data_IF_323018845071
#
_entry.id   IF_323018845071
#
_cell.length_a   1.000
_cell.length_b   1.000
_cell.length_c   1.000
_cell.angle_alpha   90.00
_cell.angle_beta   90.00
_cell.angle_gamma   90.00
#
_symmetry.space_group_name_H-M   'P 1'
#
loop_
_entity.id
_entity.type
_entity.pdbx_description
1 polymer ?
#
# COMPACT_ATOMS: atom_id res chain seq x y z
N UNK A 1 -8.98 10.79 -26.96
CA UNK A 1 -8.48 12.35 -26.72
C UNK A 1 -8.36 13.01 -25.20
N UNK A 2 -9.29 12.98 -24.74
CA UNK A 2 -9.68 13.07 -23.28
C UNK A 2 -8.81 13.04 -21.97
N UNK A 3 -8.39 11.62 -22.45
CA UNK A 3 -7.09 10.74 -21.42
C UNK A 3 -6.03 12.21 -21.52
N UNK A 4 -5.34 11.96 -22.91
CA UNK A 4 -3.93 12.79 -22.98
C UNK A 4 -4.50 14.23 -22.74
N UNK A 5 -5.72 14.98 -23.22
CA UNK A 5 -6.49 16.74 -23.01
C UNK A 5 -5.98 16.41 -20.99
N UNK A 6 -6.70 15.48 -20.50
CA UNK A 6 -6.27 15.94 -19.10
C UNK A 6 -4.97 15.73 -18.12
N UNK A 7 -4.53 14.90 -18.98
CA UNK A 7 -2.70 14.89 -18.75
C UNK A 7 -1.84 15.96 -18.83
N UNK A 8 -2.16 16.29 -20.49
CA UNK A 8 -1.79 18.08 -20.61
C UNK A 8 -2.16 18.98 -19.75
N UNK A 9 -3.49 19.18 -19.16
CA UNK A 9 -3.45 20.16 -18.27
C UNK A 9 -3.19 19.60 -17.08
N UNK A 10 -2.81 18.81 -16.58
CA UNK A 10 -2.05 18.29 -15.55
C UNK A 10 -0.58 18.63 -15.39
N UNK A 11 0.16 18.86 -17.21
CA UNK A 11 1.19 19.16 -17.46
C UNK A 11 1.59 20.86 -17.32
N UNK A 12 -0.02 21.31 -17.72
CA UNK A 12 0.01 22.57 -18.04
C UNK A 12 -0.24 23.82 -16.31
N UNK A 13 -0.71 22.84 -15.38
CA UNK A 13 -0.68 23.43 -14.36
C UNK A 13 0.68 23.10 -13.36
N UNK A 14 1.32 22.19 -13.69
CA UNK A 14 2.45 22.11 -12.95
C UNK A 14 3.49 23.15 -13.40
N UNK A 15 3.87 23.04 -14.97
CA UNK A 15 5.07 23.80 -15.36
C UNK A 15 4.80 24.94 -16.78
N UNK A 16 3.25 25.10 -16.66
CA UNK A 16 3.03 26.20 -17.91
C UNK A 16 3.12 27.25 -17.09
N UNK A 17 2.79 28.27 -17.89
CA UNK A 17 2.63 29.70 -17.60
C UNK A 17 0.96 30.01 -17.53
N UNK A 18 0.74 30.40 -16.22
CA UNK A 18 -1.01 30.34 -16.80
C UNK A 18 -1.23 32.48 -16.36
N UNK A 19 -0.64 32.79 -15.93
CA UNK A 19 -0.84 34.66 -16.11
C UNK A 19 -0.90 35.23 -17.64
N UNK A 20 -0.25 34.58 -18.21
CA UNK A 20 -0.23 35.32 -19.79
C UNK A 20 -1.66 35.19 -20.42
N UNK A 21 -1.90 36.06 -21.36
CA UNK A 21 -3.13 36.15 -21.34
C UNK A 21 -3.00 35.83 -22.93
N UNK A 22 -1.92 35.71 -23.27
CA UNK A 22 -1.72 36.00 -24.99
C UNK A 22 -1.05 34.52 -25.53
N UNK A 23 -0.55 33.66 -24.64
CA UNK A 23 0.13 32.70 -25.00
C UNK A 23 -0.16 31.46 -23.75
N UNK A 24 0.15 30.28 -24.72
CA UNK A 24 0.27 29.18 -24.08
C UNK A 24 1.70 28.31 -23.67
N UNK A 25 2.14 28.52 -22.77
CA UNK A 25 3.53 28.04 -22.99
C UNK A 25 3.84 26.74 -22.06
N UNK A 26 4.42 25.75 -22.21
CA UNK A 26 4.96 24.52 -21.19
C UNK A 26 6.46 24.28 -21.67
N UNK A 27 6.97 24.28 -20.26
CA UNK A 27 8.42 23.94 -20.16
C UNK A 27 9.09 22.88 -19.53
N UNK A 28 9.72 22.11 -19.56
CA UNK A 28 10.01 20.59 -19.68
C UNK A 28 11.36 20.38 -20.09
N UNK A 29 11.92 19.36 -19.20
CA UNK A 29 13.19 18.90 -19.77
C UNK A 29 13.14 17.44 -20.26
N UNK A 30 12.21 17.00 -20.63
CA UNK A 30 11.58 15.71 -20.88
C UNK A 30 10.76 15.75 -22.22
N UNK A 31 11.89 15.72 -23.50
CA UNK A 31 11.26 15.70 -25.26
C UNK A 31 9.60 14.96 -25.18
N UNK A 32 9.40 14.26 -24.77
CA UNK A 32 8.46 13.66 -24.73
C UNK A 32 7.00 13.51 -24.06
N UNK A 33 7.25 14.32 -22.93
CA UNK A 33 6.07 15.66 -22.43
C UNK A 33 5.62 16.41 -23.23
N UNK A 34 6.94 17.20 -23.91
CA UNK A 34 6.68 18.29 -25.05
C UNK A 34 6.35 17.98 -26.08
N UNK A 35 6.63 16.66 -26.29
CA UNK A 35 5.94 15.99 -27.87
C UNK A 35 4.13 16.20 -27.76
N UNK A 36 3.98 15.24 -26.62
CA UNK A 36 2.79 14.95 -26.06
C UNK A 36 1.82 16.17 -25.91
N UNK A 37 2.49 16.57 -25.17
CA UNK A 37 1.89 18.15 -25.04
C UNK A 37 1.34 19.40 -26.65
N UNK A 38 1.96 19.70 -27.36
CA UNK A 38 2.13 20.06 -28.72
C UNK A 38 1.44 19.02 -29.57
N UNK A 39 1.34 17.92 -29.63
CA UNK A 39 0.25 16.90 -30.77
C UNK A 39 -0.85 16.34 -30.13
N UNK A 40 -1.13 17.19 -28.80
CA UNK A 40 -2.33 17.21 -27.93
C UNK A 40 -2.84 18.44 -28.73
N UNK A 41 -2.32 19.73 -28.31
CA UNK A 41 -2.99 21.19 -28.63
C UNK A 41 -2.86 21.07 -29.96
N UNK A 42 -2.04 20.29 -30.95
CA UNK A 42 -2.25 20.84 -32.87
C UNK A 42 -3.42 19.57 -32.69
N UNK A 43 -3.79 18.72 -31.96
CA UNK A 43 -5.23 18.36 -32.54
C UNK A 43 -6.16 18.73 -31.97
N UNK A 44 -6.35 19.27 -30.74
CA UNK A 44 -7.41 20.14 -30.16
C UNK A 44 -7.33 21.41 -30.72
N UNK A 45 -7.10 21.92 -31.55
CA UNK A 45 -6.89 23.59 -32.53
C UNK A 45 -6.78 23.18 -33.91
N UNK A 46 -6.74 22.03 -34.11
CA UNK A 46 -6.37 21.34 -35.98
C UNK A 46 -7.14 22.49 -36.49
N UNK A 47 -8.25 23.25 -36.45
CA UNK A 47 -9.01 23.85 -36.80
C UNK A 47 -9.37 25.46 -37.25
N UNK A 48 -8.00 25.77 -35.92
CA UNK A 48 -7.51 27.09 -36.20
C UNK A 48 -5.61 27.11 -37.07
N UNK A 49 -5.98 28.41 -37.46
CA UNK A 49 -4.80 29.09 -37.96
C UNK A 49 -3.75 29.46 -36.53
N UNK A 50 -2.65 28.70 -36.49
CA UNK A 50 -1.35 29.34 -35.40
C UNK A 50 -0.02 28.56 -35.79
N UNK A 51 0.65 29.89 -34.95
CA UNK A 51 2.31 29.39 -35.16
C UNK A 51 2.75 28.93 -34.28
N UNK A 52 2.78 27.72 -33.66
CA UNK A 52 3.36 27.11 -32.82
C UNK A 52 5.21 26.84 -32.59
N UNK A 53 5.80 27.01 -31.58
CA UNK A 53 7.39 27.47 -31.80
C UNK A 53 7.49 26.40 -30.69
N UNK A 54 8.93 25.64 -30.66
CA UNK A 54 9.71 24.92 -30.07
C UNK A 54 10.95 26.13 -30.03
N UNK A 55 11.53 25.91 -28.59
CA UNK A 55 12.47 26.25 -28.26
C UNK A 55 13.74 25.39 -27.52
N UNK A 56 14.50 25.06 -27.73
CA UNK A 56 15.48 24.16 -27.39
C UNK A 56 16.79 24.64 -26.51
N UNK A 57 16.85 25.20 -25.27
CA UNK A 57 18.02 25.48 -24.62
C UNK A 57 18.65 24.05 -24.16
N UNK A 58 19.93 24.32 -24.63
CA UNK A 58 21.17 23.39 -24.14
C UNK A 58 22.40 24.08 -23.85
N UNK A 59 23.23 23.39 -23.03
CA UNK A 59 24.89 23.50 -23.05
C UNK A 59 25.32 23.28 -24.46
N UNK A 60 26.57 24.15 -24.60
CA UNK A 60 27.37 24.01 -25.88
C UNK A 60 26.96 22.74 -26.50
N UNK A 61 26.83 22.67 -27.89
CA UNK A 61 27.17 21.40 -28.88
C UNK A 61 25.99 20.37 -28.38
N UNK A 62 25.33 20.18 -27.54
CA UNK A 62 24.01 19.02 -27.11
C UNK A 62 23.07 19.53 -28.43
N UNK A 63 22.82 19.41 -29.21
CA UNK A 63 21.42 19.48 -30.05
C UNK A 63 21.06 17.74 -30.18
N UNK A 64 19.70 18.22 -29.19
CA UNK A 64 19.07 16.91 -29.48
C UNK A 64 17.92 16.88 -30.96
N UNK A 65 18.41 16.18 -31.68
CA UNK A 65 17.46 16.28 -33.19
C UNK A 65 16.15 16.09 -32.81
N UNK A 66 15.73 17.14 -32.95
CA UNK A 66 13.92 17.07 -32.81
C UNK A 66 13.70 17.41 -34.21
N UNK A 67 12.38 16.66 -34.65
CA UNK A 67 11.44 16.80 -36.18
C UNK A 67 10.21 16.98 -35.40
N UNK A 68 9.40 17.71 -35.51
CA UNK A 68 8.13 18.24 -36.04
C UNK A 68 8.03 19.33 -37.19
N UNK A 69 7.41 18.84 -37.92
CA UNK A 69 7.07 19.33 -39.60
C UNK A 69 6.08 20.55 -39.33
N UNK A 70 5.32 21.12 -38.39
CA UNK A 70 4.41 21.87 -38.29
C UNK A 70 4.69 23.11 -37.29
N UNK A 71 6.38 22.92 -36.89
CA UNK A 71 6.88 23.93 -35.86
C UNK A 71 7.48 24.54 -36.13
N UNK A 72 8.07 26.01 -36.03
CA UNK A 72 9.63 26.41 -35.95
C UNK A 72 10.33 26.17 -34.85
N UNK A 73 11.62 25.55 -35.44
CA UNK A 73 12.34 24.53 -33.79
C UNK A 73 13.10 25.95 -33.89
N UNK A 74 13.53 26.22 -32.58
CA UNK A 74 14.67 27.06 -32.33
C UNK A 74 15.56 26.89 -31.45
N UNK A 75 16.99 26.80 -31.29
CA UNK A 75 17.88 26.45 -30.90
C UNK A 75 18.45 27.81 -30.35
N UNK A 76 18.75 27.85 -28.81
CA UNK A 76 19.63 28.37 -27.87
C UNK A 76 20.52 27.85 -27.05
N UNK A 77 21.54 28.36 -26.66
CA UNK A 77 22.75 28.40 -25.81
C UNK A 77 22.00 28.66 -24.39
N UNK A 78 21.90 27.79 -23.34
CA UNK A 78 21.95 28.25 -21.75
C UNK A 78 23.15 27.36 -21.18
N UNK A 79 24.01 28.47 -20.72
CA UNK A 79 25.62 27.94 -19.73
C UNK A 79 24.82 27.59 -18.55
N UNK A 80 23.37 28.05 -18.31
CA UNK A 80 23.40 27.52 -16.39
C UNK A 80 22.40 26.10 -17.47
N UNK A 81 21.96 26.30 -17.81
CA UNK A 81 22.01 24.62 -18.02
C UNK A 81 22.30 23.18 -17.55
N UNK A 82 21.72 22.36 -16.51
CA UNK A 82 22.05 21.12 -16.55
C UNK A 82 21.71 19.92 -17.39
N UNK A 83 21.25 19.98 -17.97
CA UNK A 83 20.15 19.09 -18.70
C UNK A 83 19.54 20.01 -20.37
N UNK A 84 19.53 19.82 -21.39
CA UNK A 84 18.56 20.29 -22.48
C UNK A 84 17.19 20.38 -21.65
N UNK A 85 16.35 21.85 -22.42
CA UNK A 85 15.18 21.79 -21.65
C UNK A 85 14.43 22.59 -23.35
N UNK A 86 13.35 22.51 -22.97
CA UNK A 86 12.12 22.60 -24.08
C UNK A 86 10.89 23.79 -23.98
N UNK A 87 11.07 24.86 -24.52
CA UNK A 87 9.84 25.53 -24.46
C UNK A 87 8.92 25.24 -25.40
N UNK A 88 7.22 24.98 -25.07
CA UNK A 88 6.25 25.11 -26.42
C UNK A 88 5.96 26.29 -26.01
N UNK A 89 5.92 27.03 -27.22
CA UNK A 89 4.74 27.98 -26.97
C UNK A 89 4.06 28.57 -28.20
N UNK A 90 2.25 28.62 -27.79
CA UNK A 90 1.80 29.24 -29.22
C UNK A 90 0.97 30.40 -28.91
N UNK A 91 1.24 31.17 -29.37
CA UNK A 91 1.01 32.97 -29.09
C UNK A 91 -0.42 33.13 -29.78
N UNK A 92 -1.85 33.24 -29.50
CA UNK A 92 -3.00 33.70 -30.03
C UNK A 92 -3.99 33.77 -29.01
N UNK A 93 -4.43 35.09 -28.64
CA UNK A 93 -5.39 35.49 -27.28
C UNK A 93 -6.83 34.20 -27.51
N UNK A 94 -7.22 34.03 -28.71
CA UNK A 94 -8.46 33.39 -28.66
C UNK A 94 -8.47 31.71 -28.54
N UNK A 95 -7.19 31.36 -28.66
CA UNK A 95 -6.79 29.94 -28.18
C UNK A 95 -6.55 30.00 -26.76
N UNK A 96 -5.49 30.93 -26.20
CA UNK A 96 -5.77 30.63 -24.68
C UNK A 96 -6.87 31.05 -24.25
N UNK A 97 -7.96 31.82 -24.64
CA UNK A 97 -9.04 31.92 -24.09
C UNK A 97 -9.86 30.90 -23.91
N UNK A 98 -9.99 30.06 -24.91
CA UNK A 98 -10.39 28.64 -25.25
C UNK A 98 -9.69 27.48 -24.86
N UNK A 99 -8.73 27.30 -24.36
CA UNK A 99 -8.13 26.34 -23.22
C UNK A 99 -8.15 26.62 -21.88
N UNK A 100 -8.01 27.77 -21.28
CA UNK A 100 -8.90 28.02 -19.75
C UNK A 100 -9.97 27.47 -19.55
N UNK A 101 -10.64 28.36 -20.77
CA UNK A 101 -12.22 27.33 -20.93
C UNK A 101 -12.23 26.09 -20.31
N UNK A 102 -11.48 24.98 -21.75
CA UNK A 102 -11.42 23.58 -21.32
C UNK A 102 -10.63 23.40 -19.89
N UNK A 103 -9.41 23.67 -19.44
CA UNK A 103 -8.93 23.46 -18.22
C UNK A 103 -9.94 23.41 -17.57
N UNK A 104 -10.59 24.76 -17.20
CA UNK A 104 -11.75 24.64 -15.79
C UNK A 104 -12.80 23.81 -16.32
N UNK A 105 -13.30 23.50 -17.23
CA UNK A 105 -14.44 22.09 -17.89
C UNK A 105 -13.82 20.91 -17.28
N UNK A 106 -12.66 20.66 -17.54
CA UNK A 106 -11.79 19.23 -17.21
C UNK A 106 -11.38 19.31 -16.12
N UNK A 107 -11.43 20.77 -15.04
CA UNK A 107 -10.89 20.68 -13.49
C UNK A 107 -12.04 20.09 -12.53
N UNK A 108 -13.26 20.12 -13.08
CA UNK A 108 -14.67 19.66 -12.51
C UNK A 108 -14.72 18.88 -12.30
N UNK A 109 -14.33 17.78 -13.53
CA UNK A 109 -14.95 16.54 -13.42
C UNK A 109 -13.86 15.28 -13.04
N UNK A 110 -14.10 15.25 -12.11
CA UNK A 110 -13.64 13.63 -10.90
C UNK A 110 -13.26 12.52 -12.07
N UNK A 111 -13.67 12.39 -13.02
CA UNK A 111 -13.30 11.26 -14.22
C UNK A 111 -11.83 11.59 -14.40
N UNK A 112 -11.56 12.84 -14.65
CA UNK A 112 -10.40 13.02 -15.13
C UNK A 112 -8.89 13.43 -14.00
N UNK A 113 -9.22 13.25 -13.33
CA UNK A 113 -8.36 13.43 -11.66
C UNK A 113 -7.35 12.67 -11.81
N UNK A 114 -7.08 10.91 -12.30
CA UNK A 114 -5.89 10.51 -12.04
C UNK A 114 -5.01 10.90 -13.35
N UNK A 115 -5.92 11.56 -14.50
CA UNK A 115 -5.42 11.87 -15.50
C UNK A 115 -4.23 13.00 -15.32
N UNK A 116 -5.13 13.94 -14.70
CA UNK A 116 -4.72 15.35 -14.36
C UNK A 116 -3.73 15.09 -13.19
N UNK A 117 -3.86 14.31 -12.30
CA UNK A 117 -2.44 14.28 -11.16
C UNK A 117 -1.15 13.25 -11.84
N UNK A 118 -1.50 12.19 -13.22
CA UNK A 118 -0.10 11.97 -13.77
C UNK A 118 0.52 13.16 -14.56
N UNK A 119 -0.28 13.74 -14.78
CA UNK A 119 0.66 15.36 -15.64
C UNK A 119 1.27 15.82 -14.62
N UNK A 120 0.35 16.00 -13.46
CA UNK A 120 1.14 17.49 -12.70
C UNK A 120 2.13 16.57 -11.95
N UNK A 121 2.17 15.26 -11.57
CA UNK A 121 3.21 14.17 -10.88
C UNK A 121 4.56 14.23 -12.30
N UNK A 122 4.65 14.07 -13.20
CA UNK A 122 5.27 14.22 -14.67
C UNK A 122 5.82 15.42 -14.37
N UNK A 123 5.13 16.61 -14.48
CA UNK A 123 6.26 18.10 -13.74
C UNK A 123 6.57 17.87 -12.38
N UNK A 124 5.89 17.86 -11.56
CA UNK A 124 6.54 18.65 -10.33
C UNK A 124 6.30 17.42 -9.17
N UNK A 125 6.18 16.50 -9.59
CA UNK A 125 6.58 15.51 -9.13
C UNK A 125 8.05 14.62 -8.68
N UNK A 126 8.40 13.86 -7.51
CA UNK A 126 9.72 13.70 -7.12
C UNK A 126 9.73 12.23 -6.87
N UNK A 127 10.57 11.24 -6.68
CA UNK A 127 10.33 9.89 -5.75
C UNK A 127 11.58 9.79 -5.36
N UNK A 128 11.66 9.70 -3.71
CA UNK A 128 12.64 9.68 -3.28
C UNK A 128 12.81 8.38 -2.41
N UNK A 129 13.91 7.82 -2.62
CA UNK A 129 14.48 6.33 -1.96
C UNK A 129 15.23 6.46 -1.03
N UNK A 130 15.05 6.79 0.58
CA UNK A 130 16.32 7.01 1.32
C UNK A 130 16.90 5.32 1.51
N UNK A 131 18.06 5.84 2.71
CA UNK A 131 18.57 4.65 3.15
C UNK A 131 17.51 4.03 4.55
N UNK A 132 17.30 3.10 4.75
CA UNK A 132 16.07 2.68 5.89
C UNK A 132 14.38 3.04 5.54
N UNK A 133 14.46 2.49 4.90
CA UNK A 133 13.00 2.54 4.09
C UNK A 133 12.25 3.72 3.75
N UNK A 134 12.63 4.71 3.86
CA UNK A 134 12.35 6.53 3.89
C UNK A 134 11.91 6.35 2.37
N UNK A 135 10.85 5.47 1.60
CA UNK A 135 10.42 5.97 0.72
C UNK A 135 9.56 6.74 0.69
N UNK A 136 9.37 7.84 -0.34
CA UNK A 136 8.62 8.82 -0.64
C UNK A 136 8.39 9.10 -1.55
N UNK A 137 6.64 9.75 -1.74
CA UNK A 137 7.11 10.12 -3.40
C UNK A 137 5.95 11.87 -2.61
N UNK A 138 6.95 12.95 -3.40
CA UNK A 138 6.60 14.44 -3.55
C UNK A 138 6.06 15.35 -4.73
N UNK A 139 5.72 15.97 -4.17
CA UNK A 139 4.99 16.57 -5.37
C UNK A 139 5.22 18.44 -4.94
N UNK A 140 6.43 18.69 -5.45
CA UNK A 140 6.75 20.47 -5.67
C UNK A 140 5.40 21.44 -5.38
N UNK A 141 5.11 22.29 -4.52
CA UNK A 141 4.18 23.44 -4.81
C UNK A 141 4.52 24.39 -3.11
N UNK A 142 4.63 25.59 -4.33
CA UNK A 142 4.89 26.80 -3.45
C UNK A 142 4.07 26.95 -2.17
N UNK A 143 2.95 26.75 -2.10
CA UNK A 143 1.97 26.93 -1.18
C UNK A 143 0.99 25.67 -1.40
N UNK A 144 0.41 25.48 -0.39
CA UNK A 144 -1.23 24.66 -1.02
C UNK A 144 -1.94 24.72 -1.89
N UNK A 145 -2.27 23.73 -2.23
CA UNK A 145 -3.11 24.38 -3.81
C UNK A 145 -4.40 23.32 -3.59
N UNK A 146 -4.97 23.76 -3.25
CA UNK A 146 -6.96 23.19 -3.39
C UNK A 146 -7.29 22.36 -3.78
N UNK A 147 -6.92 22.44 -5.24
CA UNK A 147 -7.21 21.42 -6.41
C UNK A 147 -6.88 20.40 -6.54
N UNK A 148 -5.26 19.91 -6.12
CA UNK A 148 -4.26 19.19 -6.17
C UNK A 148 -4.75 18.23 -5.04
N UNK A 149 -4.98 19.13 -3.66
CA UNK A 149 -5.67 18.37 -2.51
C UNK A 149 -6.84 17.84 -2.63
N UNK A 150 -7.99 18.50 -3.45
CA UNK A 150 -8.94 17.68 -3.72
C UNK A 150 -9.26 16.48 -4.39
N UNK A 151 -8.02 16.74 -5.35
CA UNK A 151 -7.81 14.84 -6.38
C UNK A 151 -7.18 14.14 -5.31
N UNK A 152 -5.79 14.93 -4.42
CA UNK A 152 -5.84 13.95 -3.30
C UNK A 152 -6.84 13.05 -2.32
N UNK A 153 -7.48 13.70 -2.18
CA UNK A 153 -8.61 13.53 -1.48
C UNK A 153 -9.87 12.02 -2.22
N UNK A 154 -10.16 12.80 -3.20
CA UNK A 154 -10.46 11.52 -3.98
C UNK A 154 -10.59 10.49 -4.31
N UNK A 155 -8.88 10.35 -4.30
CA UNK A 155 -8.24 9.21 -4.34
C UNK A 155 -7.53 8.41 -2.98
N UNK A 156 -8.23 9.07 -1.89
CA UNK A 156 -7.69 8.92 -0.55
C UNK A 156 -6.37 8.86 -0.48
N UNK A 157 -6.04 9.35 -0.89
CA UNK A 157 -4.10 9.58 -0.71
C UNK A 157 -4.08 10.41 0.66
N UNK A 158 -2.81 9.60 1.39
CA UNK A 158 -2.86 10.24 2.64
C UNK A 158 -1.54 11.46 2.45
N UNK A 159 -1.12 12.52 2.95
CA UNK A 159 -0.75 13.78 2.46
C UNK A 159 0.11 14.63 3.36
N UNK A 160 0.62 15.19 3.55
CA UNK A 160 1.43 16.02 4.10
C UNK A 160 2.22 16.94 3.43
N UNK A 161 1.40 18.71 3.94
CA UNK A 161 2.82 19.37 2.92
C UNK A 161 3.37 19.92 3.87
N UNK A 162 4.96 19.96 3.49
CA UNK A 162 5.72 20.37 4.13
C UNK A 162 6.23 21.59 3.66
N UNK A 163 5.84 22.76 4.50
CA UNK A 163 6.56 23.74 4.31
C UNK A 163 7.66 24.91 3.94
N UNK A 164 8.60 23.82 4.91
CA UNK A 164 9.98 23.95 4.61
C UNK A 164 10.49 23.43 3.11
N UNK A 165 10.09 22.55 2.91
CA UNK A 165 10.68 21.85 1.55
C UNK A 165 9.83 22.39 0.40
N UNK A 166 8.39 23.32 0.73
CA UNK A 166 7.59 23.54 -0.03
C UNK A 166 6.89 22.13 -1.74
N UNK A 167 6.43 21.38 -0.30
CA UNK A 167 6.10 19.94 -0.76
C UNK A 167 5.16 18.99 -0.29
N UNK A 168 4.34 18.66 -1.29
CA UNK A 168 3.67 17.22 -0.58
C UNK A 168 4.59 16.55 -0.62
N UNK A 169 4.35 15.47 0.71
CA UNK A 169 5.11 14.49 1.13
C UNK A 169 3.90 13.67 1.83
N UNK A 170 3.99 12.39 0.32
CA UNK A 170 3.07 11.23 0.25
C UNK A 170 4.02 9.80 0.70
N UNK A 171 3.03 9.25 1.42
CA UNK A 171 4.43 8.49 2.38
C UNK A 171 3.25 6.93 2.75
N UNK A 172 4.02 5.56 2.86
CA UNK A 172 3.38 4.78 2.94
C UNK A 172 2.87 3.55 1.85
N UNK A 173 2.84 2.41 2.11
CA UNK A 173 2.74 1.94 0.69
C UNK A 173 1.21 1.81 0.02
N UNK A 174 0.06 2.28 1.15
CA UNK A 174 -1.35 1.93 0.52
C UNK A 174 -0.83 3.79 -0.84
N UNK A 175 -0.68 4.10 -0.52
CA UNK A 175 -0.63 5.56 -1.49
C UNK A 175 0.35 4.87 -2.38
N UNK A 176 1.42 4.19 -2.49
CA UNK A 176 2.34 3.77 -3.74
C UNK A 176 1.32 2.91 -4.50
N UNK A 177 0.78 1.93 -3.79
CA UNK A 177 -0.44 0.83 -4.69
C UNK A 177 -1.06 1.81 -5.10
N UNK A 178 -1.92 2.94 -4.76
CA UNK A 178 -3.00 3.87 -5.72
C UNK A 178 -1.87 4.25 -6.70
N UNK A 179 -0.77 5.14 -6.86
CA UNK A 179 -0.25 5.36 -7.96
C UNK A 179 0.06 4.10 -8.93
N UNK A 180 0.57 2.95 -8.10
CA UNK A 180 0.77 2.01 -9.55
C UNK A 180 -0.30 1.72 -10.08
N UNK A 181 -1.83 1.57 -9.69
CA UNK A 181 -3.09 1.09 -9.51
C UNK A 181 -3.35 1.97 -11.14
N UNK A 182 -3.36 3.16 -10.70
CA UNK A 182 -3.40 4.33 -11.41
C UNK A 182 -2.75 4.76 -12.80
N UNK A 183 -1.03 4.09 -12.50
CA UNK A 183 0.06 4.35 -12.77
C UNK A 183 0.37 5.71 -13.59
N UNK A 184 0.18 6.86 -12.17
CA UNK A 184 0.47 8.16 -11.74
C UNK A 184 1.89 8.62 -12.02
N UNK A 185 2.94 7.81 -12.08
CA UNK A 185 4.03 8.22 -12.54
C UNK A 185 4.71 7.67 -13.99
N UNK A 186 3.69 6.56 -14.82
CA UNK A 186 4.06 6.00 -15.63
C UNK A 186 4.37 7.34 -17.24
N UNK A 187 3.37 8.38 -16.73
CA UNK A 187 3.64 9.63 -17.86
C UNK A 187 5.18 9.81 -17.95
N UNK A 188 6.27 10.05 -17.52
CA UNK A 188 7.46 10.63 -17.63
C UNK A 188 8.22 9.74 -17.55
N UNK A 189 9.01 9.16 -18.38
CA UNK A 189 10.16 8.18 -18.51
C UNK A 189 10.99 7.97 -17.54
N UNK A 190 12.01 8.66 -16.96
CA UNK A 190 12.87 8.38 -15.75
C UNK A 190 11.70 8.23 -14.22
N UNK A 191 11.01 8.90 -14.46
CA UNK A 191 10.30 8.48 -12.94
C UNK A 191 9.28 7.58 -13.20
N UNK A 192 8.67 7.11 -13.94
CA UNK A 192 8.54 5.46 -14.39
C UNK A 192 9.34 4.85 -13.65
N UNK A 193 10.62 4.71 -14.50
CA UNK A 193 11.34 3.96 -14.43
C UNK A 193 11.63 3.72 -12.91
N UNK A 194 11.98 4.62 -12.26
CA UNK A 194 12.32 5.06 -10.47
C UNK A 194 11.41 4.75 -9.40
N UNK A 195 10.21 4.88 -10.02
CA UNK A 195 8.87 4.42 -9.59
C UNK A 195 8.83 2.67 -9.10
N UNK A 196 9.07 2.17 -10.23
CA UNK A 196 8.58 0.93 -9.93
C UNK A 196 9.99 -0.19 -9.69
N UNK A 197 11.10 0.47 -9.56
CA UNK A 197 12.39 -0.10 -9.41
C UNK A 197 11.93 0.14 -7.63
N UNK A 198 11.23 1.11 -6.81
CA UNK A 198 11.26 1.33 -5.55
C UNK A 198 10.11 0.11 -5.18
N UNK A 199 8.74 0.76 -6.42
CA UNK A 199 7.80 -0.14 -5.52
C UNK A 199 7.89 -1.84 -5.83
N UNK A 200 8.82 -2.29 -6.71
CA UNK A 200 8.97 -3.58 -6.84
C UNK A 200 10.17 -4.04 -5.55
N UNK A 201 10.59 -2.89 -4.63
CA UNK A 201 11.17 -3.56 -3.44
C UNK A 201 10.72 -3.19 -2.16
N UNK A 202 9.23 -3.19 -2.24
CA UNK A 202 8.78 -3.31 -1.12
C UNK A 202 8.46 -5.00 -0.52
N UNK A 203 8.90 -5.22 0.05
CA UNK A 203 9.01 -6.33 0.67
C UNK A 203 7.90 -7.00 1.63
N UNK A 204 6.97 -6.09 1.60
CA UNK A 204 5.76 -6.37 2.33
C UNK A 204 4.75 -5.75 2.45
N UNK A 205 3.58 -6.44 2.13
CA UNK A 205 2.57 -5.59 2.19
C UNK A 205 2.22 -5.23 3.32
N UNK A 206 2.23 -3.68 3.13
CA UNK A 206 2.24 -2.48 4.52
C UNK A 206 0.41 -2.52 4.90
N UNK A 207 0.13 -3.26 5.69
CA UNK A 207 -1.17 -3.48 5.96
C UNK A 207 -1.45 -2.43 7.08
N UNK A 208 -2.74 -1.31 7.02
CA UNK A 208 -3.27 -0.78 8.21
C UNK A 208 -2.55 -1.22 9.89
N UNK A 209 -1.91 -0.88 10.67
CA UNK A 209 -1.34 -1.01 12.12
C UNK A 209 -2.29 -2.32 12.48
N UNK A 210 -3.91 -2.28 12.64
CA UNK A 210 -4.53 -3.04 13.19
C UNK A 210 -4.96 -4.48 12.32
N UNK A 211 -4.61 -3.95 10.96
CA UNK A 211 -4.88 -5.22 9.77
C UNK A 211 -4.91 -6.57 10.03
N UNK A 212 -3.38 -6.90 10.37
CA UNK A 212 -2.75 -8.05 10.97
C UNK A 212 -3.24 -8.59 11.76
N UNK A 213 -3.78 -7.45 13.48
CA UNK A 213 -4.24 -8.43 14.58
C UNK A 213 -5.78 -8.62 14.23
N UNK A 214 -6.52 -7.42 13.36
CA UNK A 214 -7.96 -8.33 12.86
C UNK A 214 -8.28 -9.59 12.14
N UNK A 215 -7.13 -9.48 11.22
CA UNK A 215 -7.36 -10.65 10.01
C UNK A 215 -6.94 -11.86 10.65
N UNK A 216 -5.83 -12.14 11.75
CA UNK A 216 -5.76 -13.05 12.39
C UNK A 216 -6.48 -13.20 13.68
N UNK A 217 -7.40 -12.16 13.94
CA UNK A 217 -8.09 -12.55 14.59
C UNK A 217 -9.48 -13.42 13.76
N UNK A 218 -9.45 -12.71 13.13
CA UNK A 218 -10.85 -13.46 11.75
C UNK A 218 -10.19 -14.74 11.85
N UNK A 219 -9.45 -15.28 10.88
CA UNK A 219 -8.99 -16.55 10.70
C UNK A 219 -9.22 -17.17 12.18
N UNK A 220 -8.56 -17.62 13.28
CA UNK A 220 -9.06 -18.24 13.87
C UNK A 220 -10.30 -18.56 14.55
N UNK A 221 -11.64 -18.78 13.73
CA UNK A 221 -12.65 -18.97 13.70
C UNK A 221 -12.62 -20.80 14.49
N UNK A 222 -11.33 -21.14 13.61
CA UNK A 222 -10.88 -22.54 13.85
C UNK A 222 -9.63 -22.62 14.39
N UNK A 223 -9.12 -23.47 14.94
CA UNK A 223 -7.59 -23.70 15.68
C UNK A 223 -6.81 -23.04 14.58
N UNK A 224 -5.81 -23.00 14.66
CA UNK A 224 -4.06 -22.59 13.76
C UNK A 224 -2.88 -22.23 14.77
N UNK A 225 -1.91 -23.08 14.37
CA UNK A 225 -0.78 -23.13 14.86
C UNK A 225 0.18 -21.74 14.33
N UNK A 226 0.66 -20.89 15.02
CA UNK A 226 1.50 -19.37 14.27
C UNK A 226 2.44 -20.09 13.34
N UNK A 227 2.48 -21.06 13.08
CA UNK A 227 3.73 -21.00 11.82
C UNK A 227 2.74 -21.74 10.27
N UNK A 228 1.37 -22.00 10.71
CA UNK A 228 -0.06 -21.53 9.83
C UNK A 228 -0.59 -20.66 9.35
N UNK A 229 -0.67 -19.60 10.73
CA UNK A 229 -1.00 -18.47 10.57
C UNK A 229 0.32 -17.44 9.90
N UNK A 230 1.46 -17.88 9.83
CA UNK A 230 2.51 -16.99 9.12
C UNK A 230 2.81 -17.23 7.72
N UNK A 231 2.63 -18.57 7.68
CA UNK A 231 2.29 -18.71 5.75
C UNK A 231 0.76 -18.54 5.42
N UNK A 232 0.26 -18.81 6.00
CA UNK A 232 -1.07 -17.74 5.32
C UNK A 232 -1.23 -16.23 5.52
N UNK A 233 -0.21 -15.75 5.94
CA UNK A 233 -0.04 -13.86 6.09
C UNK A 233 1.02 -13.37 5.32
N UNK A 234 1.57 -14.59 4.99
CA UNK A 234 3.49 -14.21 4.33
C UNK A 234 3.99 -13.10 5.62
N UNK A 235 3.99 -13.78 6.48
CA UNK A 235 5.01 -13.25 7.53
C UNK A 235 5.53 -14.22 8.43
N UNK A 236 6.49 -13.50 9.35
CA UNK A 236 7.77 -14.30 10.22
C UNK A 236 6.71 -14.75 11.17
N UNK A 237 7.25 -15.80 11.61
CA UNK A 237 6.00 -16.51 12.74
C UNK A 237 6.43 -16.28 14.28
N UNK A 238 7.66 -14.88 14.30
CA UNK A 238 7.92 -14.09 15.53
C UNK A 238 6.74 -13.08 15.14
N UNK A 239 6.58 -12.27 14.14
CA UNK A 239 5.69 -11.30 14.14
C UNK A 239 4.21 -12.23 14.49
N UNK A 240 4.00 -12.91 14.22
CA UNK A 240 2.67 -13.41 14.57
C UNK A 240 2.15 -13.67 15.64
N UNK A 241 3.42 -14.03 16.40
CA UNK A 241 3.31 -14.46 18.17
C UNK A 241 2.98 -13.46 18.53
N UNK A 242 3.89 -12.14 17.90
CA UNK A 242 3.46 -10.70 18.51
C UNK A 242 2.07 -10.39 18.68
N UNK A 243 1.38 -10.59 17.76
CA UNK A 243 0.07 -10.33 17.37
C UNK A 243 -1.04 -11.58 18.27
N UNK A 244 -0.73 -12.53 18.58
CA UNK A 244 -1.06 -13.79 19.01
C UNK A 244 -0.92 -13.33 20.39
N UNK A 245 0.31 -13.01 21.28
CA UNK A 245 0.27 -13.00 22.69
C UNK A 245 -0.56 -11.37 22.55
N UNK A 246 -0.51 -10.41 22.21
CA UNK A 246 -1.82 -9.34 21.97
C UNK A 246 -2.84 -9.64 22.46
N UNK A 247 -3.40 -10.45 21.41
CA UNK A 247 -4.65 -11.09 21.66
C UNK A 247 -5.19 -11.78 22.49
N UNK A 248 -3.95 -12.52 23.03
CA UNK A 248 -4.46 -13.08 24.36
C UNK A 248 -4.27 -12.40 25.70
N UNK A 249 -3.64 -11.39 25.63
CA UNK A 249 -3.53 -10.40 26.62
C UNK A 249 -4.74 -9.19 26.75
N UNK A 250 -5.66 -9.36 25.68
CA UNK A 250 -7.13 -8.37 25.43
C UNK A 250 -8.21 -9.89 25.62
N UNK A 251 -7.50 -10.90 25.86
CA UNK A 251 -9.21 -12.05 26.70
C UNK A 251 -9.81 -12.24 25.22
N UNK A 252 -9.11 -12.23 24.25
CA UNK A 252 -9.97 -12.11 22.54
C UNK A 252 -9.32 -14.16 22.28
N UNK A 253 -8.48 -14.52 22.59
CA UNK A 253 -8.36 -15.91 22.19
C UNK A 253 -7.90 -16.65 22.98
N UNK A 254 -7.52 -17.86 23.14
CA UNK A 254 -6.97 -18.95 23.81
C UNK A 254 -5.72 -19.75 22.94
N UNK A 255 -4.80 -20.19 23.99
CA UNK A 255 -3.81 -21.01 23.84
C UNK A 255 -3.31 -22.53 24.46
N UNK A 256 -3.59 -23.43 23.76
CA UNK A 256 -3.85 -24.54 23.93
C UNK A 256 -2.24 -25.47 23.23
N UNK A 257 -1.26 -25.80 24.38
CA UNK A 257 0.04 -26.59 24.08
C UNK A 257 -0.40 -27.81 23.70
N UNK A 258 0.15 -28.45 22.57
CA UNK A 258 0.17 -30.02 22.28
C UNK A 258 1.05 -30.10 21.86
N UNK A 259 2.01 -31.13 22.83
CA UNK A 259 3.29 -31.23 22.86
C UNK A 259 4.41 -30.57 22.34
N UNK A 260 4.79 -30.20 21.52
CA UNK A 260 5.94 -28.98 21.04
C UNK A 260 5.00 -27.85 20.34
N UNK A 261 3.74 -28.16 19.86
CA UNK A 261 3.07 -27.04 18.82
C UNK A 261 1.87 -26.06 19.78
N UNK A 262 1.89 -24.77 19.50
CA UNK A 262 0.84 -23.95 20.33
C UNK A 262 -0.33 -23.59 19.04
N UNK A 263 -1.38 -24.12 19.26
CA UNK A 263 -2.40 -23.97 18.71
C UNK A 263 -3.87 -22.55 19.51
N UNK A 264 -3.97 -21.32 18.40
CA UNK A 264 -4.64 -21.04 18.98
C UNK A 264 -5.94 -20.52 18.37
N UNK A 265 -7.08 -20.40 19.31
CA UNK A 265 -8.40 -20.12 18.61
C UNK A 265 -9.16 -19.15 19.61
N UNK A 266 -10.18 -18.37 18.82
CA UNK A 266 -11.66 -17.60 19.72
C UNK A 266 -12.34 -17.96 19.94
N UNK A 267 -12.91 -19.53 20.12
CA UNK A 267 -13.75 -20.25 20.12
C UNK A 267 -13.85 -20.84 21.77
N UNK A 268 -14.59 -20.11 22.22
CA UNK A 268 -14.57 -20.30 23.93
C UNK A 268 -15.06 -21.36 24.30
N UNK A 269 -15.41 -22.27 23.82
CA UNK A 269 -16.24 -23.48 23.93
C UNK A 269 -15.34 -24.57 23.61
N UNK A 270 -14.41 -24.10 22.58
CA UNK A 270 -13.50 -25.28 22.58
C UNK A 270 -12.19 -25.61 23.23
N UNK A 271 -11.40 -26.57 24.01
CA UNK A 271 -10.18 -27.49 24.13
C UNK A 271 -9.84 -28.49 23.31
N UNK A 272 -8.62 -27.91 23.24
CA UNK A 272 -7.69 -28.63 22.47
C UNK A 272 -6.24 -29.73 23.16
N UNK A 273 -6.65 -31.00 22.92
CA UNK A 273 -5.92 -32.01 23.95
C UNK A 273 -4.95 -33.00 22.89
N UNK A 274 -4.30 -33.75 23.34
CA UNK A 274 -3.26 -34.81 22.80
C UNK A 274 -3.91 -36.05 22.89
N UNK A 275 -3.76 -37.24 21.95
CA UNK A 275 -4.11 -37.89 22.14
C UNK A 275 -3.54 -39.21 23.18
N UNK A 276 -2.66 -38.43 23.56
CA UNK A 276 -1.90 -39.18 24.86
C UNK A 276 -3.04 -38.53 26.50
N UNK A 277 -3.84 -37.27 26.39
CA UNK A 277 -4.58 -36.89 26.86
C UNK A 277 -6.26 -37.97 27.08
N UNK A 278 -6.58 -37.67 25.64
CA UNK A 278 -7.62 -38.31 25.50
C UNK A 278 -7.59 -39.64 26.17
N UNK A 279 -6.64 -40.87 26.32
CA UNK A 279 -6.59 -41.77 26.36
C UNK A 279 -7.12 -41.96 27.87
N UNK A 280 -6.59 -40.59 29.02
CA UNK A 280 -7.08 -40.36 30.33
C UNK A 280 -8.28 -40.58 30.49
N UNK A 281 -9.45 -39.47 29.28
CA UNK A 281 -10.59 -39.14 29.57
C UNK A 281 -11.04 -41.06 29.07
N UNK A 282 -10.84 -41.65 28.28
CA UNK A 282 -11.68 -42.63 27.96
C UNK A 282 -11.64 -43.82 29.06
N UNK A 283 -10.70 -43.95 29.96
CA UNK A 283 -10.71 -44.54 31.18
C UNK A 283 -11.57 -44.13 32.01
N UNK A 284 -11.91 -43.10 32.66
CA UNK A 284 -12.93 -42.35 33.06
C UNK A 284 -14.40 -42.47 32.58
N UNK A 285 -14.71 -42.84 31.26
CA UNK A 285 -16.06 -42.88 31.07
C UNK A 285 -16.62 -44.27 31.80
N UNK A 286 -15.93 -45.19 32.10
CA UNK A 286 -16.17 -46.45 32.83
C UNK A 286 -16.54 -46.60 34.20
N UNK A 287 -15.63 -45.46 34.74
CA UNK A 287 -15.64 -45.45 35.91
C UNK A 287 -14.54 -44.39 37.04
N UNK A 288 -14.85 -43.96 38.00
CA UNK A 288 -13.93 -43.42 38.56
C UNK A 288 -12.22 -43.84 39.14
N UNK A 289 -11.39 -43.12 39.19
CA UNK A 289 -10.18 -44.14 39.19
C UNK A 289 -9.44 -43.21 40.09
N UNK A 290 -8.47 -43.54 40.94
CA UNK A 290 -7.31 -43.06 41.70
C UNK A 290 -6.28 -43.25 40.57
N UNK A 291 -4.95 -42.05 40.75
CA UNK A 291 -3.95 -42.21 40.09
C UNK A 291 -3.43 -43.25 39.81
N UNK A 292 -2.98 -44.14 40.15
CA UNK A 292 -2.13 -45.25 40.34
C UNK A 292 -2.97 -45.79 39.55
N UNK A 293 -4.18 -46.43 39.20
CA UNK A 293 -4.52 -47.15 37.76
C UNK A 293 -4.45 -46.80 36.71
N UNK A 294 -4.14 -45.09 36.58
CA UNK A 294 -4.11 -44.89 35.47
C UNK A 294 -1.91 -44.95 35.27
N UNK A 295 -1.79 -44.79 36.31
CA UNK A 295 -0.25 -45.43 36.06
C UNK A 295 -0.32 -46.48 35.12
N UNK A 296 -0.59 -47.79 36.11
CA UNK A 296 -0.80 -49.17 36.27
C UNK A 296 -1.26 -49.51 34.34
N UNK A 297 -2.69 -48.82 33.79
CA UNK A 297 -3.11 -49.04 32.89
C UNK A 297 -2.78 -48.63 31.61
N UNK A 298 -1.54 -47.58 31.92
CA UNK A 298 -1.32 -46.40 30.65
C UNK A 298 0.65 -47.16 30.99
N UNK A 299 0.83 -47.82 31.92
CA UNK A 299 2.59 -47.87 31.79
C UNK A 299 3.41 -46.64 32.14
N UNK A 300 3.13 -45.99 33.42
CA UNK A 300 3.82 -44.67 33.08
C UNK A 300 3.94 -44.70 34.81
N UNK A 301 4.80 -43.78 35.33
CA UNK A 301 4.97 -43.79 36.77
C UNK A 301 3.51 -42.58 37.39
N UNK A 302 3.63 -42.67 38.33
CA UNK A 302 2.41 -42.10 39.57
C UNK A 302 2.44 -40.27 38.94
N UNK A 303 4.03 -40.15 39.16
CA UNK A 303 3.92 -38.10 38.86
C UNK A 303 3.24 -38.11 37.66
N UNK A 304 3.95 -38.91 36.56
CA UNK A 304 3.44 -38.27 35.33
C UNK A 304 2.14 -38.68 35.01
N UNK A 305 1.73 -39.50 35.80
CA UNK A 305 -0.38 -39.82 35.41
C UNK A 305 -0.73 -38.31 35.96
N UNK A 306 0.04 -38.32 37.33
CA UNK A 306 -0.80 -37.08 38.48
C UNK A 306 -0.72 -35.76 37.67
N UNK A 307 0.61 -35.44 37.08
CA UNK A 307 0.72 -34.40 36.35
C UNK A 307 -0.08 -34.02 35.25
N UNK A 308 -0.83 -35.05 34.45
CA UNK A 308 -1.59 -35.26 33.10
C UNK A 308 -2.96 -35.05 33.61
N UNK A 309 -3.37 -35.36 34.66
CA UNK A 309 -4.79 -35.31 35.13
C UNK A 309 -5.00 -34.12 35.55
N UNK A 310 -3.98 -33.91 36.55
CA UNK A 310 -3.87 -31.80 36.78
C UNK A 310 -4.04 -30.75 36.14
N UNK A 311 -3.13 -31.48 34.37
CA UNK A 311 -3.56 -30.76 33.34
C UNK A 311 -5.07 -30.79 32.86
N UNK A 312 -5.39 -32.15 32.78
CA UNK A 312 -6.90 -32.03 32.52
C UNK A 312 -7.88 -31.65 33.42
N UNK A 313 -7.74 -31.48 34.72
CA UNK A 313 -8.62 -30.42 35.79
C UNK A 313 -8.11 -29.02 35.38
N UNK A 314 -7.18 -28.51 35.00
CA UNK A 314 -7.29 -26.84 34.72
C UNK A 314 -8.05 -26.79 33.22
N UNK A 315 -8.59 -27.68 32.77
CA UNK A 315 -9.20 -27.33 31.57
C UNK A 315 -10.34 -27.39 31.86
N UNK A 316 -10.84 -28.17 33.23
CA UNK A 316 -12.12 -28.40 33.81
C UNK A 316 -12.30 -29.80 32.99
N UNK A 317 -11.95 -30.38 32.37
CA UNK A 317 -12.26 -31.80 32.18
C UNK A 317 -12.18 -32.88 32.74
N UNK A 318 -11.30 -32.78 33.83
CA UNK A 318 -11.69 -34.19 35.19
C UNK A 318 -12.21 -33.20 36.37
N UNK A 319 -12.31 -33.66 37.59
CA UNK A 319 -12.20 -33.41 38.66
C UNK A 319 -11.84 -34.51 39.89
N UNK A 320 -11.21 -33.84 40.70
CA UNK A 320 -10.75 -34.82 42.03
C UNK A 320 -11.82 -34.62 43.64
N UNK A 321 -12.35 -36.09 42.95
CA UNK A 321 -13.43 -36.32 44.25
C UNK A 321 -12.55 -37.32 45.31
N UNK A 322 -12.12 -36.85 46.66
CA UNK A 322 -11.54 -37.36 47.48
C UNK A 322 -10.08 -37.86 47.03
N UNK A 323 -10.15 -39.13 46.58
CA UNK A 323 -8.88 -39.84 46.55
C UNK A 323 -8.91 -40.13 44.81
N UNK A 324 -10.38 -39.74 44.21
CA UNK A 324 -10.47 -40.54 42.88
C UNK A 324 -10.76 -39.53 41.85
N UNK A 325 -10.56 -39.40 40.76
CA UNK A 325 -10.47 -38.87 39.35
C UNK A 325 -11.70 -39.14 38.98
N UNK A 326 -12.86 -37.74 38.67
CA UNK A 326 -14.11 -37.95 37.85
C UNK A 326 -14.20 -36.84 36.76
N UNK A 327 -14.92 -37.61 35.66
CA UNK A 327 -15.09 -36.59 34.48
C UNK A 327 -16.29 -35.68 34.68
N UNK A 328 -15.50 -34.54 34.67
CA UNK A 328 -16.82 -32.95 34.84
C UNK A 328 -17.77 -33.06 33.62
N UNK A 329 -18.52 -32.52 34.18
CA UNK A 329 -19.67 -32.68 32.93
C UNK A 329 -19.22 -31.04 32.42
N UNK A 330 -18.63 -31.57 31.10
CA UNK A 330 -18.32 -30.33 30.69
C UNK A 330 -19.43 -30.13 29.39
N UNK A 331 -19.60 -28.71 28.76
CA UNK A 331 -20.37 -28.38 27.80
C UNK A 331 -19.40 -27.75 26.44
N UNK A 332 -18.20 -28.08 26.73
CA UNK A 332 -16.92 -27.90 26.14
C UNK A 332 -16.82 -29.03 25.13
N UNK A 333 -16.86 -28.69 24.04
CA UNK A 333 -16.11 -29.27 22.45
C UNK A 333 -14.26 -29.60 22.84
N UNK A 334 -14.56 -31.08 22.54
CA UNK A 334 -13.15 -31.61 22.93
C UNK A 334 -12.69 -31.49 21.48
N UNK A 335 -11.44 -31.25 20.97
CA UNK A 335 -11.02 -31.63 19.87
C UNK A 335 -9.53 -32.33 20.34
N UNK A 336 -9.07 -33.29 19.14
CA UNK A 336 -7.97 -34.31 19.88
C UNK A 336 -6.91 -34.16 18.63
N UNK A 337 -5.60 -33.56 18.89
CA UNK A 337 -4.49 -33.83 17.82
C UNK A 337 -3.35 -34.62 18.04
#
# INVERSE_FOLDING_TARGET
>A
MEHELAKCIGLWLAEGDSKTKYEITFTNNCWQLVKLFSDTICKLFKDHTFNARIYVYSKKQERPEIRLPKHSINYYIDQRARKPYFIFRLASVDIVKKWKKITKEIQKDEKHYTNILSGFFAGEGNIKTGAHSNRTLRVAQKKPNNFIEKIFKNLKLTYKFAERNRSYVITGKWNWDIFAEYKIADLHPDKKQRFWKAYKEFKENHYPNLYLKREVYNSLITYLSAFELALKFNRSQARICDVLMELKKENKIRNFRVRSRDYWTKNKNLIIISKIKKKYLNLLKTKTRKTADFAKELGVNWKSANKRLKELEKLGLVEKAANDWILSNTRKEVVVL
#
